data_IF_152645630431
#
_entry.id   IF_152645630431
#
_cell.length_a   1.000
_cell.length_b   1.000
_cell.length_c   1.000
_cell.angle_alpha   90.00
_cell.angle_beta   90.00
_cell.angle_gamma   90.00
#
_symmetry.space_group_name_H-M   'P 1'
#
loop_
_entity.id
_entity.type
_entity.pdbx_description
1 polymer ?
#
# COMPACT_ATOMS: atom_id res chain seq x y z
N UNK A 1 29.60 -0.18 22.99
CA UNK A 1 28.78 -1.39 22.54
C UNK A 1 27.64 -0.35 21.31
N UNK A 2 27.59 -0.91 20.62
CA UNK A 2 26.61 0.30 19.71
C UNK A 2 25.16 -0.43 18.90
N UNK A 3 24.29 0.57 18.87
CA UNK A 3 23.04 0.04 18.33
C UNK A 3 22.64 0.62 16.85
N UNK A 4 22.90 -0.04 16.25
CA UNK A 4 22.77 0.25 14.56
C UNK A 4 21.40 -0.74 14.06
N UNK A 5 20.02 0.01 14.17
CA UNK A 5 19.51 -0.56 12.74
C UNK A 5 19.24 -0.32 11.53
N UNK A 6 19.70 -0.80 10.79
CA UNK A 6 19.99 -0.94 9.40
C UNK A 6 18.91 -1.93 8.60
N UNK A 7 17.63 -1.48 8.82
CA UNK A 7 16.74 -2.00 8.10
C UNK A 7 14.74 -1.90 8.80
N UNK A 8 13.94 -1.26 8.28
CA UNK A 8 12.74 -1.81 8.91
C UNK A 8 12.18 -1.23 7.17
N UNK A 9 11.87 -2.78 6.76
CA UNK A 9 10.95 -2.18 5.50
C UNK A 9 9.63 -2.33 6.18
N UNK A 10 8.99 -0.71 6.37
CA UNK A 10 7.51 -0.82 6.34
C UNK A 10 6.59 -0.41 5.64
N UNK A 11 5.24 -1.07 5.76
CA UNK A 11 3.83 -0.85 5.34
C UNK A 11 2.81 -0.10 6.40
N UNK A 12 2.54 1.04 6.30
CA UNK A 12 2.29 1.63 7.26
C UNK A 12 0.98 1.70 7.77
N UNK A 13 0.43 1.63 9.20
CA UNK A 13 -0.77 2.89 9.88
C UNK A 13 -0.08 2.80 11.15
N UNK A 14 -0.68 3.69 11.79
CA UNK A 14 -0.55 4.80 13.48
C UNK A 14 -1.08 5.49 14.39
N UNK A 15 -1.17 5.37 15.65
CA UNK A 15 -1.53 6.06 16.59
C UNK A 15 -0.19 6.35 17.94
N UNK A 16 0.44 7.08 18.38
CA UNK A 16 0.73 8.53 19.64
C UNK A 16 1.37 7.47 20.80
N UNK A 17 2.72 8.75 21.42
CA UNK A 17 2.78 8.92 22.77
C UNK A 17 3.59 8.44 24.22
N UNK A 18 4.57 8.70 24.39
CA UNK A 18 5.58 8.93 25.12
C UNK A 18 5.71 8.11 26.46
N UNK A 19 6.13 6.94 27.06
CA UNK A 19 7.27 7.98 28.48
C UNK A 19 8.76 6.66 28.88
N UNK A 20 10.05 6.86 28.34
CA UNK A 20 11.14 6.70 28.82
C UNK A 20 11.20 5.11 29.41
N UNK A 21 12.52 4.35 28.57
CA UNK A 21 13.36 3.71 29.32
C UNK A 21 15.02 3.73 28.57
N UNK A 22 15.60 2.95 28.60
CA UNK A 22 16.76 3.13 26.97
C UNK A 22 16.30 2.49 25.87
N UNK A 23 15.26 3.10 25.42
CA UNK A 23 14.57 2.42 24.25
C UNK A 23 15.67 3.30 22.64
N UNK A 24 15.61 2.54 21.69
CA UNK A 24 15.81 3.95 20.85
C UNK A 24 14.55 3.52 20.35
N UNK A 25 13.51 4.54 20.53
CA UNK A 25 12.56 4.32 20.12
C UNK A 25 12.41 5.27 19.02
N UNK A 26 11.70 4.25 17.76
CA UNK A 26 11.66 5.30 16.72
C UNK A 26 10.08 5.16 16.51
N UNK A 27 9.92 6.45 17.42
CA UNK A 27 8.29 7.12 16.94
C UNK A 27 8.00 7.70 15.23
N UNK A 28 6.73 6.64 14.78
CA UNK A 28 7.06 7.25 13.54
C UNK A 28 5.20 7.98 13.93
N UNK A 29 5.20 9.32 13.03
CA UNK A 29 4.40 9.53 13.47
C UNK A 29 4.39 10.42 11.51
N UNK A 30 2.94 11.05 11.83
CA UNK A 30 2.94 11.64 10.84
C UNK A 30 3.92 12.94 10.16
N UNK A 31 4.59 12.55 9.27
CA UNK A 31 5.88 13.48 9.11
C UNK A 31 7.25 14.05 9.75
N UNK A 32 6.68 12.54 10.61
CA UNK A 32 8.51 12.65 11.70
C UNK A 32 8.43 10.93 12.15
N UNK A 33 9.93 11.23 12.44
CA UNK A 33 10.62 10.41 13.28
C UNK A 33 11.84 10.58 14.42
N UNK A 34 11.06 10.04 15.22
CA UNK A 34 11.95 10.11 16.71
C UNK A 34 12.94 9.61 16.81
N UNK A 35 14.05 9.49 17.59
CA UNK A 35 14.84 8.10 18.27
C UNK A 35 15.07 8.93 19.30
N UNK A 36 14.78 8.34 20.92
CA UNK A 36 15.27 8.77 22.09
C UNK A 36 16.03 7.62 22.74
N UNK A 37 17.11 8.33 23.15
CA UNK A 37 18.47 7.40 23.85
C UNK A 37 18.84 7.82 25.10
N UNK A 38 19.40 7.02 25.98
CA UNK A 38 20.41 7.09 27.17
C UNK A 38 19.08 7.91 28.18
N UNK A 39 17.72 7.24 28.51
CA UNK A 39 16.54 7.25 28.96
C UNK A 39 16.04 9.25 29.19
N UNK A 40 15.92 9.62 27.39
CA UNK A 40 15.17 10.61 27.74
C UNK A 40 16.05 11.70 26.72
N UNK A 41 17.30 11.41 27.42
CA UNK A 41 18.69 12.66 27.51
C UNK A 41 18.69 12.68 25.64
N UNK A 42 18.88 11.81 25.48
CA UNK A 42 19.31 12.34 23.81
C UNK A 42 18.09 12.03 22.18
N UNK A 43 18.03 12.58 22.22
CA UNK A 43 16.62 13.07 21.69
C UNK A 43 16.86 13.36 19.94
N UNK A 44 16.55 12.64 18.65
CA UNK A 44 16.80 13.11 17.32
C UNK A 44 15.39 13.38 16.96
N UNK A 45 14.85 14.60 16.57
CA UNK A 45 13.70 14.31 16.01
C UNK A 45 13.76 14.65 14.20
N UNK A 46 13.29 14.11 13.47
CA UNK A 46 13.06 14.56 11.92
C UNK A 46 12.00 15.15 11.40
N UNK A 47 11.06 16.21 11.05
CA UNK A 47 10.57 16.36 10.72
C UNK A 47 10.07 16.22 8.88
N UNK A 48 9.01 16.22 8.56
CA UNK A 48 8.75 16.13 6.97
C UNK A 48 9.56 14.66 6.29
N UNK A 49 9.46 13.69 7.06
CA UNK A 49 10.40 12.64 6.91
C UNK A 49 9.51 11.69 5.57
N UNK A 50 7.91 11.81 5.70
CA UNK A 50 7.19 11.39 5.25
C UNK A 50 5.68 11.79 4.30
N UNK A 51 6.05 11.77 3.29
CA UNK A 51 4.79 12.31 2.61
C UNK A 51 3.85 11.42 2.24
N UNK A 52 2.67 11.58 2.37
CA UNK A 52 1.47 10.43 1.79
C UNK A 52 1.81 9.89 0.58
N UNK A 53 2.42 10.32 -0.15
CA UNK A 53 2.84 9.50 -1.58
C UNK A 53 3.31 8.00 -1.43
N UNK A 54 3.89 7.57 -0.03
CA UNK A 54 4.71 6.75 0.05
C UNK A 54 3.97 4.96 1.18
N UNK A 55 2.22 5.64 1.03
CA UNK A 55 1.54 4.77 1.68
C UNK A 55 1.63 3.20 0.25
N UNK A 56 1.25 1.93 1.18
CA UNK A 56 1.46 0.87 -0.06
C UNK A 56 2.90 0.44 -0.70
N UNK A 57 3.83 1.49 -0.69
CA UNK A 57 5.13 1.16 -1.19
C UNK A 57 6.37 0.63 -0.05
N UNK A 58 7.16 0.11 -0.21
CA UNK A 58 8.33 -0.28 0.39
C UNK A 58 8.78 1.01 0.84
N UNK A 59 9.32 1.11 1.68
CA UNK A 59 10.34 2.56 2.30
C UNK A 59 11.25 1.55 3.24
N UNK A 60 12.91 1.91 2.73
CA UNK A 60 14.01 1.78 3.17
C UNK A 60 14.32 2.57 4.36
N UNK A 61 14.50 2.14 5.67
CA UNK A 61 14.91 2.90 6.62
C UNK A 61 16.54 2.14 6.71
N UNK A 62 17.40 3.24 7.08
CA UNK A 62 18.80 3.11 7.90
C UNK A 62 19.25 3.98 8.67
N UNK A 63 19.59 3.77 10.30
CA UNK A 63 19.82 4.60 11.14
C UNK A 63 20.96 4.01 11.49
N UNK A 64 21.61 4.79 11.97
CA UNK A 64 23.04 4.90 12.41
C UNK A 64 23.27 5.53 13.72
N UNK A 65 23.59 5.51 14.43
CA UNK A 65 24.10 6.41 15.94
C UNK A 65 25.34 6.18 16.24
N UNK A 66 26.39 7.52 15.94
CA UNK A 66 27.57 7.09 16.35
C UNK A 66 27.48 7.97 18.12
N UNK A 67 27.51 7.01 18.85
CA UNK A 67 27.33 7.85 19.98
C UNK A 67 28.90 8.14 20.64
N UNK A 68 30.10 8.05 19.94
CA UNK A 68 31.53 8.75 20.29
C UNK A 68 31.61 9.78 19.76
N UNK A 69 31.20 9.55 18.47
CA UNK A 69 31.19 11.06 18.00
C UNK A 69 30.23 12.11 17.97
N UNK A 70 29.21 11.01 18.71
CA UNK A 70 27.66 12.31 18.59
C UNK A 70 27.28 12.34 17.42
N UNK A 71 26.96 11.64 16.49
CA UNK A 71 26.49 11.78 15.13
C UNK A 71 25.45 10.62 14.66
N UNK A 72 24.45 11.32 14.32
CA UNK A 72 23.37 10.43 13.77
C UNK A 72 23.49 10.33 12.13
N UNK A 73 23.38 9.41 11.30
CA UNK A 73 22.88 9.39 10.26
C UNK A 73 21.69 8.82 10.02
N UNK A 74 20.27 9.37 9.31
CA UNK A 74 18.78 8.68 9.22
C UNK A 74 18.88 8.78 7.90
N UNK A 75 18.63 7.42 7.07
CA UNK A 75 18.47 7.64 5.28
C UNK A 75 17.19 6.83 5.01
N UNK A 76 16.43 7.65 4.09
CA UNK A 76 15.17 6.99 3.97
C UNK A 76 15.48 7.05 2.14
N UNK A 77 15.25 5.81 1.92
CA UNK A 77 15.07 5.38 0.35
C UNK A 77 16.65 5.80 -0.31
N UNK A 78 15.83 7.26 -0.98
CA UNK A 78 16.93 7.90 -1.83
C UNK A 78 17.67 8.77 -1.06
N UNK A 79 17.17 9.50 0.51
CA UNK A 79 17.20 10.98 1.23
C UNK A 79 18.00 10.64 2.46
N UNK A 80 19.28 10.85 2.34
CA UNK A 80 20.17 10.67 3.63
C UNK A 80 20.08 12.07 4.33
N UNK A 81 20.37 12.34 5.60
CA UNK A 81 20.22 13.42 6.77
C UNK A 81 21.14 12.50 7.55
N UNK A 82 22.10 13.73 7.78
CA UNK A 82 22.95 13.32 9.06
C UNK A 82 23.56 14.58 10.05
N UNK A 83 23.38 14.35 10.89
CA UNK A 83 23.59 15.80 12.49
C UNK A 83 24.64 15.39 13.97
N UNK A 84 24.09 16.24 14.47
CA UNK A 84 25.19 16.21 15.69
C UNK A 84 23.94 15.86 16.69
N UNK A 85 24.20 14.82 17.85
CA UNK A 85 23.44 14.71 18.99
C UNK A 85 24.08 15.27 20.03
N UNK A 86 22.86 16.95 20.31
CA UNK A 86 23.61 17.73 20.94
C UNK A 86 23.42 17.89 22.38
N UNK A 87 22.35 16.97 22.36
CA UNK A 87 21.61 16.87 23.87
C UNK A 87 22.30 16.07 24.99
N UNK A 88 23.46 15.33 24.28
CA UNK A 88 24.82 13.86 25.40
C UNK A 88 25.30 14.64 25.68
N UNK A 89 26.09 15.53 24.90
CA UNK A 89 27.52 16.11 24.99
C UNK A 89 27.95 16.09 26.58
N UNK A 90 29.05 15.65 26.21
CA UNK A 90 29.51 15.49 28.06
C UNK A 90 29.05 14.11 29.19
N UNK A 91 27.82 13.21 28.54
CA UNK A 91 27.06 11.72 29.70
C UNK A 91 28.45 10.51 28.97
N UNK A 92 28.54 10.00 29.68
CA UNK A 92 28.83 8.34 29.61
C UNK A 92 27.92 7.77 28.86
N UNK A 93 28.51 7.35 27.82
CA UNK A 93 27.17 6.65 26.74
C UNK A 93 27.51 4.95 26.48
N UNK A 94 27.67 4.06 27.51
CA UNK A 94 27.61 3.36 27.67
C UNK A 94 26.06 2.30 28.14
N UNK A 95 25.95 1.28 26.24
CA UNK A 95 25.19 0.72 26.43
C UNK A 95 25.80 -0.47 27.50
N UNK A 96 24.63 -1.14 27.83
CA UNK A 96 25.36 -2.12 28.08
C UNK A 96 24.16 -3.52 28.00
N UNK A 97 24.78 -5.00 27.62
CA UNK A 97 23.69 -5.50 27.17
C UNK A 97 22.50 -5.91 28.11
N UNK A 98 22.00 -6.95 27.44
CA UNK A 98 20.89 -7.63 28.23
C UNK A 98 19.15 -6.64 27.76
N UNK A 99 19.21 -6.14 27.03
CA UNK A 99 18.25 -5.29 26.64
C UNK A 99 17.42 -6.08 26.06
N UNK A 100 16.10 -5.37 25.17
CA UNK A 100 15.28 -5.96 24.44
C UNK A 100 14.82 -5.41 23.25
N UNK A 101 14.53 -5.66 22.24
CA UNK A 101 14.28 -5.17 21.21
C UNK A 101 12.85 -5.63 20.90
N UNK A 102 11.75 -4.66 20.53
CA UNK A 102 10.28 -5.01 20.05
C UNK A 102 10.50 -4.35 18.92
N UNK A 103 9.68 -4.60 17.88
CA UNK A 103 9.24 -4.32 16.59
C UNK A 103 8.01 -4.36 16.33
N UNK A 104 6.94 -2.87 16.21
CA UNK A 104 5.28 -3.00 15.60
C UNK A 104 4.88 -2.45 16.96
N UNK A 105 5.65 -2.04 18.29
CA UNK A 105 5.25 -1.53 19.54
C UNK A 105 5.78 -0.66 20.02
N UNK A 106 5.16 0.25 20.48
CA UNK A 106 6.15 1.35 21.37
C UNK A 106 6.14 0.79 22.88
N UNK A 107 7.32 1.06 23.59
CA UNK A 107 7.73 0.60 24.98
C UNK A 107 7.45 1.35 25.95
N UNK A 108 6.15 1.12 26.68
CA UNK A 108 6.53 2.43 27.56
C UNK A 108 6.95 1.90 28.98
N UNK A 109 7.36 0.47 29.22
CA UNK A 109 7.92 -0.20 30.30
C UNK A 109 9.54 -1.31 29.42
N UNK A 110 10.19 -1.48 30.26
CA UNK A 110 11.23 -2.40 29.89
C UNK A 110 10.25 -3.93 29.68
N UNK A 111 10.38 -4.32 28.35
CA UNK A 111 9.74 -5.17 28.20
C UNK A 111 8.29 -5.08 28.09
N UNK A 112 7.21 -4.20 28.21
CA UNK A 112 5.65 -4.40 28.38
C UNK A 112 5.76 -2.69 28.32
N UNK A 113 4.55 -2.71 28.78
CA UNK A 113 3.49 -1.62 28.59
C UNK A 113 3.05 -0.93 27.51
N UNK A 114 2.48 -2.06 26.73
CA UNK A 114 2.05 -2.02 25.07
C UNK A 114 0.38 -1.59 25.07
N UNK A 115 0.39 -0.43 24.49
CA UNK A 115 -1.31 0.09 23.76
C UNK A 115 -1.29 -0.27 22.82
N UNK A 116 -2.41 -1.24 22.73
CA UNK A 116 -3.37 -1.56 21.38
C UNK A 116 -3.45 -0.48 20.35
N UNK A 117 -3.65 0.91 20.77
CA UNK A 117 -3.60 2.08 19.75
C UNK A 117 -1.85 2.30 19.24
N UNK A 118 -1.44 1.96 19.42
CA UNK A 118 0.17 2.32 19.65
C UNK A 118 0.89 1.03 18.82
N UNK A 119 -0.12 0.40 18.06
CA UNK A 119 0.10 -0.47 17.29
C UNK A 119 0.71 -0.35 15.66
N UNK A 120 1.83 -1.19 15.22
CA UNK A 120 2.05 -0.63 13.73
C UNK A 120 1.20 -1.44 13.09
N UNK A 121 0.47 -1.24 12.20
CA UNK A 121 -0.12 -2.28 11.37
C UNK A 121 0.23 -2.27 10.09
N UNK A 122 0.58 -3.26 9.44
CA UNK A 122 1.66 -3.93 7.86
C UNK A 122 2.79 -4.43 7.86
N UNK A 123 3.33 -4.18 6.68
CA UNK A 123 4.53 -5.38 6.83
C UNK A 123 5.98 -4.91 7.29
N UNK A 124 6.30 -5.83 7.62
CA UNK A 124 8.38 -5.54 8.65
C UNK A 124 8.86 -6.81 7.61
N UNK A 125 9.81 -5.74 6.87
CA UNK A 125 10.83 -7.38 5.92
C UNK A 125 12.23 -6.66 6.62
N UNK A 126 12.99 -7.89 6.36
CA UNK A 126 14.24 -7.67 6.02
C UNK A 126 15.45 -6.97 7.31
N UNK A 127 14.81 -6.66 8.17
CA UNK A 127 15.39 -6.23 9.45
C UNK A 127 16.56 -6.65 10.11
N UNK A 128 17.44 -5.88 9.89
CA UNK A 128 19.58 -6.10 10.16
C UNK A 128 19.72 -5.13 10.76
N UNK A 129 20.35 -5.96 12.25
CA UNK A 129 21.02 -4.78 12.87
C UNK A 129 23.14 -5.18 13.09
N UNK A 130 23.36 -4.22 12.75
CA UNK A 130 25.24 -4.17 12.53
C UNK A 130 25.71 -4.05 13.95
N UNK A 131 27.02 -4.56 14.38
CA UNK A 131 27.69 -4.19 15.27
C UNK A 131 28.60 -2.66 15.10
N UNK A 132 29.03 -2.54 14.28
CA UNK A 132 29.64 -1.26 13.97
C UNK A 132 28.86 -0.30 12.79
N UNK A 133 28.96 1.26 12.97
CA UNK A 133 28.29 2.11 12.22
C UNK A 133 28.91 1.94 10.69
N UNK A 134 27.39 1.75 10.27
CA UNK A 134 27.75 1.29 8.54
C UNK A 134 28.64 3.11 8.08
N UNK A 135 29.51 2.85 6.89
CA UNK A 135 30.11 3.75 6.02
C UNK A 135 28.43 4.35 5.36
N UNK A 136 28.46 5.36 4.91
CA UNK A 136 27.72 6.36 3.95
C UNK A 136 27.21 5.50 2.63
N UNK A 137 28.71 4.93 1.81
CA UNK A 137 28.43 4.49 1.07
C UNK A 137 27.87 2.96 1.33
N UNK A 138 27.97 2.34 2.01
CA UNK A 138 27.11 0.63 2.10
C UNK A 138 25.75 1.17 2.61
N UNK A 139 24.79 2.27 3.60
CA UNK A 139 23.90 2.62 3.66
C UNK A 139 23.26 3.22 2.25
N UNK A 140 23.97 3.84 1.41
CA UNK A 140 23.39 3.47 0.06
C UNK A 140 23.64 2.64 -0.62
N UNK A 141 24.12 1.72 -0.70
CA UNK A 141 24.10 0.09 -1.26
C UNK A 141 22.92 -0.40 -1.10
N UNK A 142 22.70 -0.59 0.57
CA UNK A 142 21.51 -1.00 1.08
C UNK A 142 20.59 -0.56 0.71
N UNK A 143 20.08 0.63 0.36
CA UNK A 143 18.97 1.45 0.43
C UNK A 143 18.72 0.78 -1.67
N UNK A 144 19.53 0.86 -2.01
CA UNK A 144 19.76 0.53 -3.78
C UNK A 144 19.27 -0.98 -3.25
N UNK A 145 19.44 -2.06 -2.51
CA UNK A 145 19.09 -3.50 -2.85
C UNK A 145 20.30 -3.71 -3.30
N UNK A 146 21.67 -3.30 -2.77
CA UNK A 146 22.74 -4.12 -3.68
C UNK A 146 23.50 -5.01 -2.59
N UNK A 147 23.41 -4.67 -1.21
CA UNK A 147 24.06 -5.19 -0.20
C UNK A 147 23.55 -6.36 0.47
N UNK A 148 24.07 -7.23 0.59
CA UNK A 148 24.43 -9.04 0.76
C UNK A 148 25.11 -9.16 2.22
N UNK A 149 24.48 -9.76 3.00
CA UNK A 149 25.00 -9.44 4.49
C UNK A 149 25.81 -10.59 5.28
N UNK A 150 27.08 -10.34 5.78
CA UNK A 150 28.03 -11.03 6.25
C UNK A 150 28.25 -11.12 7.46
N UNK A 151 27.76 -9.84 8.27
CA UNK A 151 28.22 -9.60 9.68
C UNK A 151 27.26 -9.15 10.47
N UNK A 152 25.45 -9.24 10.18
CA UNK A 152 24.50 -8.91 10.80
C UNK A 152 24.60 -9.60 12.73
N UNK A 153 24.09 -9.07 13.16
CA UNK A 153 23.68 -9.60 15.14
C UNK A 153 22.21 -9.88 14.62
N UNK A 154 21.61 -8.90 14.20
CA UNK A 154 20.23 -9.69 14.73
C UNK A 154 19.32 -9.73 12.85
N UNK A 155 19.04 -10.54 12.50
CA UNK A 155 18.53 -10.59 11.49
C UNK A 155 16.83 -11.29 11.70
N UNK A 156 16.10 -11.11 10.34
CA UNK A 156 14.49 -12.24 10.07
C UNK A 156 15.51 -13.64 9.41
N UNK A 157 16.51 -13.46 9.70
CA UNK A 157 16.78 -15.06 8.66
C UNK A 157 16.18 -16.03 9.35
N UNK A 158 16.20 -16.23 10.47
CA UNK A 158 15.71 -17.27 11.35
C UNK A 158 14.73 -16.69 12.83
N UNK A 159 13.64 -16.35 11.94
CA UNK A 159 12.07 -15.91 12.97
C UNK A 159 11.84 -16.75 13.88
N UNK A 160 12.00 -17.89 13.85
CA UNK A 160 11.59 -18.94 15.21
C UNK A 160 12.43 -18.60 16.10
N UNK A 161 13.67 -18.83 16.16
CA UNK A 161 14.92 -18.87 17.11
C UNK A 161 14.98 -17.68 17.29
N UNK A 162 14.90 -16.14 16.88
CA UNK A 162 15.83 -15.14 17.20
C UNK A 162 14.66 -14.89 18.02
N UNK A 163 13.44 -14.59 17.48
CA UNK A 163 12.23 -13.99 17.80
C UNK A 163 10.96 -14.88 18.24
N UNK A 164 10.53 -13.59 19.76
CA UNK A 164 9.19 -14.00 20.61
C UNK A 164 7.95 -13.62 19.49
N UNK A 165 7.50 -14.17 18.75
CA UNK A 165 6.01 -13.60 17.99
C UNK A 165 4.56 -13.35 19.30
N UNK A 166 3.93 -11.80 19.43
CA UNK A 166 2.65 -11.39 19.58
C UNK A 166 1.94 -11.02 18.86
N UNK A 167 1.03 -11.47 19.36
CA UNK A 167 -0.13 -11.34 18.66
C UNK A 167 -1.05 -11.58 17.54
N UNK A 168 -2.02 -11.09 16.59
CA UNK A 168 -1.87 -11.16 15.25
C UNK A 168 -1.23 -11.05 14.08
N UNK A 169 0.02 -11.54 14.12
CA UNK A 169 1.23 -11.41 13.36
C UNK A 169 0.60 -12.82 11.90
N UNK A 170 1.18 -12.60 11.02
CA UNK A 170 1.39 -13.35 9.49
C UNK A 170 3.18 -13.20 9.22
N UNK A 171 3.36 -14.37 9.25
CA UNK A 171 4.93 -14.52 8.44
C UNK A 171 4.35 -14.85 6.73
N UNK A 172 4.83 -13.99 5.97
CA UNK A 172 5.21 -13.69 4.54
C UNK A 172 6.66 -13.82 3.91
N UNK A 173 6.24 -14.42 2.98
CA UNK A 173 8.04 -14.41 2.08
C UNK A 173 7.59 -13.48 0.95
N UNK A 174 9.00 -12.59 1.08
CA UNK A 174 9.02 -11.52 -0.36
C UNK A 174 10.27 -12.28 -0.63
N UNK A 175 10.10 -11.57 -2.26
CA UNK A 175 11.61 -11.73 -2.99
C UNK A 175 12.86 -10.80 -2.99
N UNK A 176 13.22 -10.54 -3.30
CA UNK A 176 14.23 -8.98 -3.19
C UNK A 176 13.61 -7.99 -4.23
N UNK A 177 12.84 -8.75 -5.62
CA UNK A 177 12.27 -7.51 -6.46
C UNK A 177 11.22 -7.16 -5.66
N UNK A 178 10.67 -8.00 -4.67
CA UNK A 178 9.48 -7.64 -4.17
C UNK A 178 9.41 -6.60 -3.32
N UNK A 179 10.31 -6.48 -2.63
CA UNK A 179 11.00 -5.45 -1.81
C UNK A 179 11.93 -4.24 -2.58
N UNK A 180 12.37 -4.34 -3.71
CA UNK A 180 13.24 -3.43 -4.17
C UNK A 180 13.01 -3.07 -5.70
N UNK A 181 12.11 -3.87 -6.57
CA UNK A 181 11.78 -4.15 -7.63
C UNK A 181 10.10 -2.60 -7.38
N UNK A 182 10.10 -2.20 -9.03
CA UNK A 182 8.53 -1.23 -9.01
C UNK A 182 7.49 -2.73 -8.60
N UNK A 183 6.64 -2.01 -7.75
CA UNK A 183 5.18 -3.65 -7.45
C UNK A 183 4.72 -3.39 -8.74
N UNK A 184 4.15 -4.96 -9.26
CA UNK A 184 3.17 -4.96 -10.01
C UNK A 184 2.37 -4.56 -10.25
N UNK A 185 1.58 -3.93 -11.30
CA UNK A 185 0.25 -3.00 -11.04
C UNK A 185 -0.80 -3.98 -10.00
N UNK A 186 -1.53 -2.63 -8.99
CA UNK A 186 -2.50 -3.48 -8.51
C UNK A 186 -4.18 -3.57 -9.82
N UNK A 187 -4.36 -5.03 -9.74
CA UNK A 187 -5.93 -4.85 -10.77
C UNK A 187 -7.23 -4.96 -9.31
N UNK A 188 -8.27 -3.57 -9.82
CA UNK A 188 -9.40 -3.46 -8.98
C UNK A 188 -10.66 -3.95 -9.97
N UNK A 189 -11.02 -4.70 -9.54
CA UNK A 189 -12.59 -4.57 -10.44
C UNK A 189 -13.64 -3.98 -10.12
N UNK A 190 -14.58 -3.56 -11.00
CA UNK A 190 -15.69 -3.09 -10.19
C UNK A 190 -16.52 -3.70 -11.11
N UNK A 191 -17.90 -4.30 -10.28
CA UNK A 191 -18.87 -5.22 -10.96
C UNK A 191 -20.05 -4.34 -11.48
N UNK A 192 -19.79 -3.12 -11.75
CA UNK A 192 -20.70 -2.48 -12.58
C UNK A 192 -20.83 -2.68 -13.88
N UNK A 193 -21.91 -3.11 -14.98
CA UNK A 193 -21.98 -2.93 -16.38
C UNK A 193 -21.51 -1.45 -16.60
N UNK A 194 -20.88 -1.31 -17.78
CA UNK A 194 -20.31 0.03 -18.22
C UNK A 194 -20.25 -0.17 -19.65
N UNK A 195 -20.53 1.10 -20.11
CA UNK A 195 -19.44 1.29 -21.39
C UNK A 195 -18.06 1.09 -21.16
N UNK A 196 -17.46 1.31 -22.58
CA UNK A 196 -15.81 1.31 -22.52
C UNK A 196 -16.01 2.48 -22.43
N UNK A 197 -16.12 3.53 -22.16
CA UNK A 197 -15.53 5.37 -22.39
C UNK A 197 -16.07 5.27 -20.50
N UNK A 198 -17.48 4.77 -20.21
CA UNK A 198 -17.72 5.04 -18.77
C UNK A 198 -16.96 4.43 -17.93
N UNK A 199 -16.03 3.10 -18.25
CA UNK A 199 -15.06 2.23 -17.29
C UNK A 199 -13.97 3.22 -17.83
N UNK A 200 -13.60 3.78 -18.43
CA UNK A 200 -12.03 4.43 -18.68
C UNK A 200 -12.38 5.69 -17.96
N UNK A 201 -13.43 6.28 -18.13
CA UNK A 201 -13.52 7.41 -16.96
C UNK A 201 -13.50 7.07 -15.91
N UNK A 202 -14.23 5.96 -15.09
CA UNK A 202 -14.19 5.53 -13.81
C UNK A 202 -12.64 5.28 -14.08
N UNK A 203 -11.94 5.03 -14.17
CA UNK A 203 -10.45 4.27 -13.73
C UNK A 203 -9.57 5.49 -13.63
N UNK A 204 -9.64 6.75 -14.69
CA UNK A 204 -9.08 7.69 -14.68
C UNK A 204 -9.35 8.70 -13.43
N UNK A 205 -10.62 8.54 -12.91
CA UNK A 205 -10.76 9.56 -11.64
C UNK A 205 -10.20 9.07 -10.47
N UNK A 206 -9.93 7.50 -10.52
CA UNK A 206 -9.18 7.00 -9.73
C UNK A 206 -7.72 7.24 -9.91
N UNK A 207 -7.38 7.82 -10.63
CA UNK A 207 -5.66 8.00 -10.99
C UNK A 207 -5.35 6.65 -11.31
N UNK A 208 -6.54 5.71 -12.01
CA UNK A 208 -5.96 4.04 -12.74
C UNK A 208 -5.98 4.08 -14.31
N UNK A 209 -5.84 3.67 -14.88
CA UNK A 209 -6.28 3.20 -16.06
C UNK A 209 -7.13 1.52 -16.30
N UNK A 210 -7.84 1.69 -17.74
CA UNK A 210 -8.42 0.82 -17.61
C UNK A 210 -7.40 -0.42 -18.39
N UNK A 211 -7.36 -1.74 -17.60
CA UNK A 211 -6.56 -2.99 -17.41
C UNK A 211 -6.16 -3.33 -18.99
N UNK A 212 -5.33 -3.67 -19.51
CA UNK A 212 -5.09 -4.00 -21.02
C UNK A 212 -3.50 -4.48 -20.78
N UNK A 213 -3.42 -5.96 -20.68
CA UNK A 213 -2.53 -6.87 -20.36
C UNK A 213 -1.31 -6.61 -21.01
N UNK A 214 0.26 -6.68 -20.90
CA UNK A 214 0.85 -6.60 -21.66
C UNK A 214 1.71 -7.65 -21.56
N UNK A 215 1.62 -8.84 -20.94
CA UNK A 215 2.27 -10.08 -20.67
C UNK A 215 1.41 -10.92 -20.08
N UNK A 216 1.73 -12.16 -20.21
CA UNK A 216 0.86 -13.23 -19.65
C UNK A 216 0.99 -13.30 -18.17
N UNK A 217 1.68 -12.93 -17.14
CA UNK A 217 1.87 -12.68 -16.20
C UNK A 217 0.88 -11.56 -15.64
N UNK A 218 0.77 -10.70 -17.00
CA UNK A 218 -0.09 -9.95 -15.85
C UNK A 218 -1.64 -10.29 -16.39
N UNK A 219 -1.42 -10.80 -17.53
CA UNK A 219 -2.91 -11.36 -17.73
C UNK A 219 -3.96 -12.32 -16.45
N UNK A 220 -2.60 -13.06 -16.55
CA UNK A 220 -2.73 -13.91 -14.85
C UNK A 220 -3.42 -13.38 -13.44
N UNK A 221 -2.96 -12.30 -13.35
CA UNK A 221 -3.16 -11.13 -12.55
C UNK A 221 -4.70 -10.71 -12.62
N UNK A 222 -4.87 -9.94 -13.75
CA UNK A 222 -6.54 -9.38 -13.95
C UNK A 222 -7.26 -11.01 -13.90
N UNK A 223 -7.14 -11.85 -14.37
CA UNK A 223 -8.02 -13.16 -14.28
C UNK A 223 -8.11 -13.02 -12.96
N UNK A 224 -6.84 -13.24 -12.22
CA UNK A 224 -7.07 -13.58 -10.34
C UNK A 224 -8.05 -12.71 -9.91
N UNK A 225 -7.84 -11.23 -10.09
CA UNK A 225 -8.68 -9.85 -9.84
C UNK A 225 -10.77 -10.24 -9.82
N UNK A 226 -10.47 -11.57 -11.01
CA UNK A 226 -11.82 -11.25 -11.35
C UNK A 226 -12.39 -12.64 -11.09
N UNK A 227 -11.81 -13.74 -10.87
CA UNK A 227 -12.55 -15.17 -11.00
C UNK A 227 -13.82 -15.55 -10.04
N UNK A 228 -13.68 -14.72 -9.25
CA UNK A 228 -14.83 -14.83 -8.05
C UNK A 228 -15.83 -14.06 -8.50
N UNK A 229 -16.07 -13.65 -9.41
CA UNK A 229 -17.01 -12.48 -10.27
C UNK A 229 -17.51 -12.98 -11.79
N UNK A 230 -16.62 -13.49 -12.35
CA UNK A 230 -17.13 -13.92 -13.68
C UNK A 230 -18.70 -13.94 -14.13
N UNK A 231 -19.56 -14.83 -12.86
CA UNK A 231 -20.95 -15.05 -13.48
C UNK A 231 -22.04 -13.85 -13.14
N UNK A 232 -21.07 -13.14 -12.60
CA UNK A 232 -21.80 -11.79 -12.58
C UNK A 232 -21.36 -10.90 -12.79
N UNK A 233 -20.77 -11.20 -14.38
CA UNK A 233 -20.14 -10.04 -15.14
C UNK A 233 -20.35 -10.23 -16.29
N UNK A 234 -20.80 -11.85 -16.83
CA UNK A 234 -21.20 -12.71 -17.54
C UNK A 234 -22.15 -11.63 -18.53
N UNK A 235 -22.15 -11.36 -19.98
CA UNK A 235 -23.32 -11.11 -20.84
C UNK A 235 -23.44 -12.47 -21.97
N UNK A 236 -24.50 -12.12 -22.22
CA UNK A 236 -24.91 -13.52 -23.48
C UNK A 236 -23.86 -13.56 -24.67
N UNK A 237 -23.11 -12.69 -24.82
CA UNK A 237 -21.84 -12.34 -25.98
C UNK A 237 -20.69 -13.83 -25.12
N UNK A 238 -20.81 -14.24 -23.98
CA UNK A 238 -19.76 -15.29 -23.31
C UNK A 238 -18.20 -14.08 -23.30
N UNK A 239 -18.58 -13.29 -23.19
CA UNK A 239 -17.23 -12.18 -22.12
C UNK A 239 -18.11 -11.56 -20.81
N UNK A 240 -17.28 -11.00 -20.17
CA UNK A 240 -17.42 -10.55 -18.80
C UNK A 240 -16.53 -9.41 -18.10
N UNK A 241 -15.49 -9.10 -19.39
CA UNK A 241 -14.27 -7.55 -18.54
C UNK A 241 -14.26 -7.51 -19.63
N UNK A 242 -14.41 -6.18 -20.00
CA UNK A 242 -13.58 -5.30 -20.68
C UNK A 242 -12.11 -5.09 -20.44
N UNK A 243 -11.22 -5.19 -21.79
CA UNK A 243 -9.88 -4.93 -22.25
C UNK A 243 -9.66 -3.49 -22.23
N UNK A 244 -8.63 -2.68 -21.53
CA UNK A 244 -7.28 -1.02 -22.35
C UNK A 244 -7.11 -1.76 -23.47
N UNK A 245 -8.18 -2.59 -24.45
CA UNK A 245 -7.52 -2.65 -25.81
C UNK A 245 -8.42 -2.73 -27.29
N UNK A 246 -7.97 -2.04 -28.01
CA UNK A 246 -8.73 -1.40 -29.26
C UNK A 246 -8.03 -1.65 -30.28
N UNK A 247 -9.00 -2.82 -31.46
CA UNK A 247 -8.27 -2.52 -32.39
C UNK A 247 -8.57 -1.61 -33.50
N UNK A 248 -7.45 -1.25 -34.45
CA UNK A 248 -7.30 -0.12 -34.89
C UNK A 248 -7.03 -0.54 -36.45
N UNK A 249 -7.37 0.09 -37.49
CA UNK A 249 -7.16 -0.41 -38.68
C UNK A 249 -6.11 0.60 -39.41
N UNK A 250 -5.33 0.38 -39.74
CA UNK A 250 -4.28 1.55 -40.50
C UNK A 250 -3.40 0.14 -41.34
N UNK A 251 -2.61 1.43 -42.35
CA UNK A 251 -2.13 0.67 -43.45
C UNK A 251 -2.68 -0.78 -43.91
N UNK A 252 -4.07 -0.54 -44.27
CA UNK A 252 -4.68 -1.67 -44.93
C UNK A 252 -4.58 -3.01 -43.79
N UNK A 253 -4.22 -2.90 -42.83
CA UNK A 253 -4.55 -3.86 -41.83
C UNK A 253 -4.97 -3.56 -40.45
N UNK A 254 -5.75 -4.82 -39.67
CA UNK A 254 -6.02 -4.42 -38.34
C UNK A 254 -4.62 -4.38 -37.55
N UNK A 255 -4.45 -4.03 -36.26
CA UNK A 255 -3.81 -4.06 -35.52
C UNK A 255 -4.37 -3.29 -33.95
N UNK A 256 -3.63 -4.20 -32.76
CA UNK A 256 -4.34 -3.80 -31.82
C UNK A 256 -3.32 -2.90 -30.78
N UNK A 257 -3.86 -2.09 -30.27
CA UNK A 257 -3.57 -0.74 -29.41
C UNK A 257 -4.12 -1.01 -27.94
N UNK A 258 -2.66 -0.83 -26.62
CA UNK A 258 -3.38 0.12 -25.84
C UNK A 258 -4.00 1.42 -25.69
N UNK A 259 -5.48 1.62 -25.32
CA UNK A 259 -5.97 2.54 -24.80
C UNK A 259 -5.46 3.57 -24.78
N UNK A 260 -4.27 3.14 -23.08
CA UNK A 260 -4.12 4.06 -22.18
C UNK A 260 -2.58 4.97 -22.89
N UNK A 261 -1.82 4.25 -23.68
CA UNK A 261 -0.90 4.04 -24.49
C UNK A 261 -0.37 4.70 -25.82
N UNK A 262 -1.41 3.88 -26.47
CA UNK A 262 -2.09 4.34 -27.85
C UNK A 262 -0.55 3.62 -28.47
N UNK A 263 0.02 2.77 -28.13
CA UNK A 263 0.48 2.28 -28.91
C UNK A 263 0.63 0.69 -28.82
N UNK A 264 1.38 0.19 -30.25
CA UNK A 264 0.53 -1.40 -30.39
C UNK A 264 0.99 -2.33 -29.23
N UNK A 265 0.09 -3.37 -29.44
CA UNK A 265 0.16 -4.44 -28.29
C UNK A 265 1.03 -5.52 -28.55
N UNK A 266 2.16 -5.71 -28.25
CA UNK A 266 2.97 -7.15 -27.96
C UNK A 266 2.55 -8.06 -27.75
N UNK A 267 1.76 -8.46 -27.09
CA UNK A 267 1.24 -9.46 -26.01
C UNK A 267 -0.21 -9.67 -26.62
N UNK A 268 -0.72 -11.02 -26.89
CA UNK A 268 -2.12 -10.84 -27.29
C UNK A 268 -2.43 -12.41 -26.98
N UNK A 269 -3.97 -12.53 -26.34
CA UNK A 269 -4.30 -14.00 -25.67
C UNK A 269 -5.76 -14.31 -26.48
N UNK A 270 -5.69 -14.17 -27.53
CA UNK A 270 -7.74 -13.97 -28.69
C UNK A 270 -7.06 -15.61 -28.49
N UNK A 271 -8.81 -15.99 -27.90
CA UNK A 271 -9.50 -17.28 -28.63
C UNK A 271 -9.57 -17.56 -29.72
N UNK A 272 -9.32 -18.69 -30.02
CA UNK A 272 -8.70 -19.46 -31.38
C UNK A 272 -10.24 -18.84 -32.19
N UNK A 273 -10.29 -18.01 -33.29
CA UNK A 273 -11.35 -17.24 -34.44
C UNK A 273 -11.87 -16.16 -33.67
N UNK A 274 -11.27 -15.57 -32.52
CA UNK A 274 -12.03 -14.37 -32.04
C UNK A 274 -10.96 -13.57 -32.34
N UNK A 275 -10.23 -13.06 -32.90
CA UNK A 275 -9.17 -11.98 -33.13
C UNK A 275 -9.69 -11.36 -34.25
N UNK A 276 -10.96 -12.04 -35.18
CA UNK A 276 -11.18 -11.30 -36.07
C UNK A 276 -11.64 -9.62 -36.13
N UNK A 277 -10.89 -8.49 -36.19
CA UNK A 277 -11.76 -7.06 -36.29
C UNK A 277 -12.35 -6.53 -37.32
N UNK A 278 -13.41 -5.46 -37.39
CA UNK A 278 -14.02 -4.89 -38.25
C UNK A 278 -14.36 -3.75 -38.07
N UNK A 279 -14.44 -2.91 -38.66
CA UNK A 279 -15.84 -1.49 -37.93
C UNK A 279 -16.24 -1.52 -36.83
N UNK A 280 -17.06 -2.01 -37.31
CA UNK A 280 -18.43 -2.64 -36.21
C UNK A 280 -18.05 -3.51 -34.93
N UNK A 281 -16.64 -4.49 -35.01
CA UNK A 281 -16.23 -5.04 -33.75
C UNK A 281 -14.70 -5.07 -33.58
N UNK A 282 -14.35 -3.59 -32.87
CA UNK A 282 -13.07 -3.40 -32.71
C UNK A 282 -12.60 -2.91 -31.24
N UNK A 283 -13.55 -3.50 -30.44
CA UNK A 283 -13.08 -3.52 -28.65
C UNK A 283 -12.45 -5.03 -28.28
N UNK A 284 -12.09 -5.02 -27.38
CA UNK A 284 -11.56 -6.61 -26.71
C UNK A 284 -11.94 -6.76 -25.26
N UNK A 285 -11.84 -7.84 -25.42
CA UNK A 285 -12.68 -8.24 -23.79
C UNK A 285 -12.34 -9.23 -23.12
N UNK A 286 -12.42 -9.96 -22.04
CA UNK A 286 -12.18 -11.09 -21.43
C UNK A 286 -13.02 -12.60 -21.74
N UNK A 287 -13.37 -13.39 -22.53
CA UNK A 287 -14.14 -14.46 -22.49
C UNK A 287 -14.42 -15.27 -21.86
N UNK A 288 -15.61 -15.52 -21.03
CA UNK A 288 -16.04 -16.01 -20.04
C UNK A 288 -16.07 -17.76 -20.02
N UNK A 289 -15.80 -18.37 -21.12
CA UNK A 289 -16.01 -19.39 -21.80
C UNK A 289 -14.22 -20.24 -21.85
N UNK A 290 -13.19 -19.26 -21.64
CA UNK A 290 -11.60 -19.46 -22.01
C UNK A 290 -11.46 -18.52 -20.92
N UNK A 291 -11.57 -18.64 -19.87
CA UNK A 291 -10.75 -17.59 -18.83
C UNK A 291 -9.69 -17.44 -19.01
N UNK A 292 -9.19 -16.11 -19.34
CA UNK A 292 -8.13 -15.09 -19.64
C UNK A 292 -7.79 -15.33 -20.80
N UNK A 293 -8.72 -15.80 -21.61
CA UNK A 293 -8.86 -15.57 -23.19
C UNK A 293 -9.46 -14.51 -23.63
N UNK A 294 -9.08 -13.59 -24.95
CA UNK A 294 -9.84 -12.42 -25.29
C UNK A 294 -10.66 -12.49 -26.37
N UNK A 295 -11.78 -11.72 -26.60
CA UNK A 295 -13.03 -11.73 -27.89
C UNK A 295 -12.53 -10.57 -28.09
N UNK A 296 -12.97 -10.53 -29.71
CA UNK A 296 -13.19 -9.08 -30.28
C UNK A 296 -14.73 -8.80 -30.86
N UNK A 297 -15.58 -8.20 -29.92
CA UNK A 297 -16.91 -7.49 -30.16
C UNK A 297 -17.22 -5.95 -30.36
N UNK A 298 -18.55 -5.50 -30.23
CA UNK A 298 -19.15 -3.98 -30.76
C UNK A 298 -19.03 -3.75 -29.51
N UNK A 299 -18.28 -1.81 -29.18
CA UNK A 299 -17.83 -1.36 -28.49
C UNK A 299 -19.37 -0.43 -27.83
N UNK A 300 -20.42 -1.42 -28.24
CA UNK A 300 -21.84 -0.76 -27.47
C UNK A 300 -22.16 -1.44 -26.47
N UNK A 301 -21.65 -2.74 -25.96
CA UNK A 301 -21.72 -3.61 -24.91
C UNK A 301 -21.29 -2.86 -23.50
N UNK A 302 -22.13 -2.95 -22.50
CA UNK A 302 -21.59 -2.80 -20.86
C UNK A 302 -21.61 -4.42 -20.29
N UNK A 303 -20.34 -4.09 -19.86
CA UNK A 303 -19.92 -5.12 -19.04
C UNK A 303 -18.91 -4.71 -17.87
N UNK A 304 -18.36 -5.42 -17.00
CA UNK A 304 -17.83 -5.08 -15.61
C UNK A 304 -16.36 -4.46 -16.24
N UNK A 305 -15.81 -3.61 -15.39
CA UNK A 305 -13.94 -3.52 -15.96
C UNK A 305 -13.21 -3.68 -15.03
N UNK A 306 -11.99 -3.72 -15.03
CA UNK A 306 -10.72 -3.61 -14.23
C UNK A 306 -9.70 -2.76 -14.43
N UNK A 307 -9.36 -1.71 -13.23
CA UNK A 307 -8.75 -0.51 -13.40
C UNK A 307 -7.22 -0.93 -13.10
N UNK A 308 -6.39 -1.01 -13.53
CA UNK A 308 -4.93 -1.31 -13.36
C UNK A 308 -4.23 -0.09 -12.32
N UNK A 309 -3.11 0.15 -11.35
CA UNK A 309 -3.04 0.87 -10.77
C UNK A 309 -1.24 0.66 -10.39
N UNK A 310 -0.61 1.42 -10.85
CA UNK A 310 1.15 1.11 -10.63
C UNK A 310 1.10 1.52 -8.91
N UNK A 311 0.45 2.44 -8.52
CA UNK A 311 0.74 2.76 -6.92
C UNK A 311 -1.46 2.34 -6.19
N UNK A 312 -1.31 1.98 -5.05
CA UNK A 312 -2.82 2.09 -4.44
C UNK A 312 -3.02 3.75 -4.67
N UNK A 313 -4.58 3.46 -4.93
CA UNK A 313 -5.20 5.16 -5.81
C UNK A 313 -5.77 5.85 -4.06
N UNK A 314 -5.29 6.93 -3.70
CA UNK A 314 -4.87 7.39 -2.90
C UNK A 314 -6.71 8.11 -3.07
N UNK A 315 -7.53 8.20 -1.72
CA UNK A 315 -8.49 9.06 -2.01
C UNK A 315 -8.58 10.01 -1.05
N UNK A 316 -9.18 11.35 -0.74
CA UNK A 316 -9.11 12.48 0.04
C UNK A 316 -10.58 12.99 0.64
N UNK A 317 -11.15 12.00 1.65
CA UNK A 317 -12.38 13.02 2.12
C UNK A 317 -12.29 14.20 3.09
N UNK A 318 -13.56 14.87 1.91
CA UNK A 318 -13.56 16.25 2.86
C UNK A 318 -15.37 16.54 3.05
N UNK A 319 -15.10 17.63 3.96
CA UNK A 319 -16.43 17.98 4.61
C UNK A 319 -16.06 17.86 6.23
N UNK A 320 -14.98 16.96 6.76
CA UNK A 320 -15.22 16.60 8.15
C UNK A 320 -14.62 17.70 8.54
N UNK A 321 -15.35 17.85 9.81
CA UNK A 321 -14.53 19.15 10.59
C UNK A 321 -13.23 18.79 11.32
N UNK A 322 -12.18 19.64 11.58
CA UNK A 322 -10.69 19.52 12.00
C UNK A 322 -10.35 18.25 13.34
N UNK A 323 -11.31 18.52 14.35
CA UNK A 323 -11.21 17.70 15.18
C UNK A 323 -11.90 16.20 15.20
N UNK A 324 -12.17 15.19 13.67
CA UNK A 324 -12.69 14.26 13.70
C UNK A 324 -11.81 13.15 13.14
N UNK A 325 -12.11 11.97 14.39
CA UNK A 325 -11.14 10.65 14.56
C UNK A 325 -11.61 10.13 12.99
N UNK A 326 -12.63 10.37 12.42
CA UNK A 326 -12.32 9.49 10.76
C UNK A 326 -11.23 9.89 10.33
N UNK A 327 -10.93 8.80 9.44
CA UNK A 327 -9.78 9.06 8.47
C UNK A 327 -10.03 10.19 7.41
N UNK A 328 -8.89 10.72 6.79
CA UNK A 328 -9.42 11.61 5.88
C UNK A 328 -8.21 11.66 4.19
N UNK A 329 -7.66 10.35 4.43
CA UNK A 329 -6.95 9.68 3.15
C UNK A 329 -7.85 7.98 3.81
N UNK A 330 -7.88 7.65 2.57
CA UNK A 330 -8.64 6.30 2.19
C UNK A 330 -7.60 5.39 1.02
N UNK A 331 -7.42 4.13 1.05
CA UNK A 331 -6.94 3.83 -0.01
C UNK A 331 -7.83 2.30 -1.04
N UNK A 332 -7.77 1.91 -1.96
CA UNK A 332 -8.42 0.96 -1.99
C UNK A 332 -7.78 -0.78 -1.88
N UNK A 333 -8.38 -0.78 -0.47
CA UNK A 333 -7.65 -2.40 -0.05
C UNK A 333 -8.01 -3.51 -0.47
N UNK A 334 -9.42 -4.03 -1.27
CA UNK A 334 -9.58 -5.04 -2.00
C UNK A 334 -11.87 -4.79 -1.68
N UNK A 335 -12.35 -6.33 -1.39
CA UNK A 335 -13.55 -6.19 -1.89
C UNK A 335 -13.97 -6.50 -0.94
N UNK A 336 -15.26 -6.07 -0.48
CA UNK A 336 -16.42 -6.32 0.45
C UNK A 336 -17.66 -6.35 0.37
N UNK A 337 -18.35 -7.33 0.46
CA UNK A 337 -19.84 -7.51 -0.21
C UNK A 337 -20.03 -7.12 -1.96
N UNK A 338 -18.94 -7.64 -2.57
CA UNK A 338 -19.27 -7.89 -3.91
C UNK A 338 -18.78 -6.72 -4.46
N UNK A 339 -17.94 -5.45 -3.60
CA UNK A 339 -17.45 -4.30 -4.73
C UNK A 339 -16.16 -3.68 -3.31
N UNK A 340 -15.25 -2.82 -4.31
CA UNK A 340 -14.37 -2.32 -3.76
C UNK A 340 -14.25 -1.69 -2.58
N UNK A 341 -13.63 -1.92 -1.44
CA UNK A 341 -13.68 -0.89 0.16
C UNK A 341 -12.52 -0.24 0.24
N UNK A 342 -12.34 0.72 0.91
CA UNK A 342 -11.59 1.81 0.87
C UNK A 342 -11.34 1.94 2.52
N UNK A 343 -10.06 1.33 2.50
CA UNK A 343 -9.24 1.26 4.01
C UNK A 343 -9.20 2.72 4.45
N UNK A 344 -9.18 3.36 5.32
CA UNK A 344 -8.29 4.60 6.07
C UNK A 344 -7.08 4.30 6.02
N UNK A 345 -6.48 5.25 6.78
CA UNK A 345 -4.90 5.56 7.40
C UNK A 345 -4.80 5.33 9.03
N UNK A 346 -5.80 5.25 8.85
CA UNK A 346 -6.14 4.82 11.16
C UNK A 346 -7.16 3.92 11.02
N UNK A 347 -8.59 4.15 11.88
CA UNK A 347 -9.36 2.75 11.73
C UNK A 347 -10.65 2.84 11.28
N UNK A 348 -10.63 3.91 10.44
CA UNK A 348 -12.24 3.84 9.39
C UNK A 348 -11.86 2.92 8.07
N UNK A 349 -12.96 2.13 8.09
CA UNK A 349 -13.66 1.95 6.96
C UNK A 349 -14.84 2.26 5.76
N UNK A 350 -14.45 2.70 4.85
CA UNK A 350 -15.99 2.80 3.86
C UNK A 350 -16.25 1.76 3.03
N UNK A 351 -17.17 0.62 2.94
CA UNK A 351 -17.42 -0.29 2.09
C UNK A 351 -18.99 -0.28 1.70
N UNK A 352 -19.27 -1.56 1.30
CA UNK A 352 -20.90 -1.18 0.58
C UNK A 352 -21.84 -2.14 1.40
N UNK A 353 -22.43 -2.16 2.35
CA UNK A 353 -23.11 -3.01 3.32
C UNK A 353 -24.46 -3.80 2.87
N UNK A 354 -24.38 -4.03 1.59
CA UNK A 354 -25.45 -4.32 0.88
C UNK A 354 -26.93 -3.60 0.68
N UNK A 355 -26.78 -2.62 0.96
CA UNK A 355 -27.93 -1.07 1.21
C UNK A 355 -27.58 -0.26 0.95
N UNK A 356 -26.48 0.22 0.76
CA UNK A 356 -25.43 1.57 1.33
C UNK A 356 -24.00 1.58 1.21
N UNK A 357 -23.54 2.75 0.72
CA UNK A 357 -22.33 2.60 1.47
C UNK A 357 -22.11 3.15 3.23
N UNK A 358 -21.42 2.10 4.24
CA UNK A 358 -21.29 2.17 5.22
C UNK A 358 -19.96 2.59 5.49
N UNK A 359 -19.43 4.00 6.74
CA UNK A 359 -18.49 3.88 7.19
C UNK A 359 -18.50 3.70 8.60
N UNK A 360 -17.26 2.90 8.97
CA UNK A 360 -17.26 2.49 10.20
C UNK A 360 -15.48 2.32 10.98
N UNK A 361 -15.55 2.83 12.67
CA UNK A 361 -14.41 2.68 13.23
C UNK A 361 -14.58 1.11 13.55
N UNK A 362 -12.99 0.68 13.46
CA UNK A 362 -12.45 -0.26 13.40
C UNK A 362 -12.28 -0.69 15.29
N UNK A 363 -11.94 0.17 15.58
CA UNK A 363 -11.72 -0.18 17.67
C UNK A 363 -12.76 0.56 18.38
N UNK A 364 -13.46 1.97 17.88
CA UNK A 364 -14.85 2.70 18.34
C UNK A 364 -16.10 2.29 17.52
N UNK A 365 -16.73 1.29 17.97
CA UNK A 365 -17.76 0.79 17.57
C UNK A 365 -19.25 1.68 17.14
N UNK A 366 -18.66 2.92 18.36
CA UNK A 366 -20.09 4.01 18.42
C UNK A 366 -19.76 5.25 17.30
N UNK A 367 -18.75 4.56 16.17
CA UNK A 367 -18.22 5.96 15.22
C UNK A 367 -18.57 4.91 14.25
N UNK A 368 -20.10 5.52 13.33
CA UNK A 368 -20.60 4.89 11.90
C UNK A 368 -20.59 5.88 11.45
N UNK A 369 -20.91 5.88 9.62
CA UNK A 369 -21.27 6.38 8.97
C UNK A 369 -22.17 5.90 7.83
N UNK A 370 -23.48 6.38 7.33
CA UNK A 370 -24.07 6.14 6.03
C UNK A 370 -24.05 6.84 5.21
N UNK A 371 -24.15 6.53 3.64
CA UNK A 371 -24.31 7.45 2.40
C UNK A 371 -25.99 7.79 2.42
N UNK A 372 -26.12 8.82 1.80
CA UNK A 372 -27.82 9.27 2.01
C UNK A 372 -28.23 8.97 0.69
N UNK A 373 -27.75 8.68 -0.47
CA UNK A 373 -27.35 8.94 -1.81
C UNK A 373 -27.45 7.42 -2.54
N UNK A 374 -28.44 7.34 -3.82
CA UNK A 374 -28.79 6.45 -4.27
C UNK A 374 -27.86 5.15 -4.52
N UNK A 375 -28.79 3.99 -4.60
CA UNK A 375 -28.18 2.60 -4.99
C UNK A 375 -27.72 2.52 -6.02
N UNK A 376 -26.07 1.80 -6.14
CA UNK A 376 -24.94 1.63 -6.85
C UNK A 376 -23.86 2.74 -7.19
N UNK A 377 -23.60 3.81 -6.84
CA UNK A 377 -23.08 4.78 -7.08
C UNK A 377 -21.91 4.55 -5.86
N UNK A 378 -20.94 4.69 -5.79
CA UNK A 378 -19.61 4.77 -5.59
C UNK A 378 -19.30 5.91 -4.33
N UNK A 379 -18.89 5.59 -3.24
CA UNK A 379 -18.34 7.35 -2.51
C UNK A 379 -17.62 8.06 -2.61
N UNK A 380 -17.80 8.26 -3.98
CA UNK A 380 -16.81 9.10 -5.01
C UNK A 380 -17.76 10.36 -5.09
N UNK A 381 -17.14 11.49 -5.37
CA UNK A 381 -17.31 12.76 -5.70
C UNK A 381 -18.30 13.28 -4.68
N UNK A 382 -19.07 14.43 -4.97
CA UNK A 382 -19.72 14.63 -3.50
C UNK A 382 -20.83 14.24 -3.03
N UNK A 383 -20.77 13.52 -2.01
CA UNK A 383 -21.86 12.79 -1.20
C UNK A 383 -22.22 12.72 0.10
N UNK A 384 -23.37 12.94 0.16
CA UNK A 384 -24.24 13.19 1.90
C UNK A 384 -24.53 11.75 2.70
N UNK A 385 -23.57 12.23 3.37
CA UNK A 385 -23.17 11.17 5.10
C UNK A 385 -24.35 11.58 6.03
N UNK A 386 -25.11 10.28 6.56
CA UNK A 386 -25.19 10.50 7.87
C UNK A 386 -24.50 10.36 8.71
N UNK A 387 -23.44 10.93 9.66
CA UNK A 387 -22.54 10.42 10.83
C UNK A 387 -23.28 9.91 12.05
N UNK A 388 -22.63 9.28 12.94
CA UNK A 388 -23.16 8.93 13.88
C UNK A 388 -21.90 9.03 14.83
N UNK A 389 -21.73 8.75 16.48
CA UNK A 389 -20.53 8.89 16.91
C UNK A 389 -20.07 10.12 17.99
N UNK A 390 -19.54 9.48 19.07
CA UNK A 390 -19.52 11.29 19.76
C UNK A 390 -17.98 11.84 19.40
N UNK A 391 -17.79 12.38 19.03
CA UNK A 391 -16.74 13.27 18.49
C UNK A 391 -17.04 14.91 17.49
N UNK A 392 -17.63 14.70 16.73
CA UNK A 392 -17.75 16.01 15.59
C UNK A 392 -19.41 15.77 15.27
N UNK A 393 -20.44 16.75 15.77
CA UNK A 393 -21.29 17.41 15.37
C UNK A 393 -20.98 18.70 15.74
N UNK A 394 -20.13 19.82 15.23
CA UNK A 394 -20.56 21.61 15.39
C UNK A 394 -20.53 22.40 14.27
#
# INVERSE_FOLDING_TARGET
MWLYLCSVYFLRQLVSRSLASCVADVDWNVGSLGIVCCGGSGRVEQQNVFTYGLLYSWVHLCVNLDLEGWIYTVAIDSHVQHGNISNLLGKELLVRGGGILVVGQEQDLHGGGFNIEQTYEGYVAGLIVFPQVQRIQRVKEFLSCKLRSEAAVVTFSSLEQDWELHGDLKTISFTPEQLCGKPPPVHVMFPERRTLKESQDQCHMLKGWLSAPQSESENMSIVKATQDRIDMCSISWGVYLWLGVKAVFSNKSWSFISLETNKSMTYTNFRKGYSTAVASYNCTYMDSFDTGKWAVYPCTLKTCSVCSFDTPSTLRLRGLCEDTVLDRIYVIKGVKNGKPFFSGIGNTEIFWDNTTWAMTDLLDRGVSGSMISSLRQYPLGLRTWNIAGMGVLA
#
